data_IF_746344984768
#
_entry.id   IF_746344984768
#
_cell.length_a   1.000
_cell.length_b   1.000
_cell.length_c   1.000
_cell.angle_alpha   90.00
_cell.angle_beta   90.00
_cell.angle_gamma   90.00
#
_symmetry.space_group_name_H-M   'P 1'
#
loop_
_entity.id
_entity.type
_entity.pdbx_description
1 polymer ?
#
# COMPACT_ATOMS: atom_id res chain seq x y z
N UNK A 1 17.25 -1.50 5.90
CA UNK A 1 16.22 -2.00 4.85
C UNK A 1 16.71 -3.40 4.04
N UNK A 2 15.14 -3.76 3.81
CA UNK A 2 14.98 -4.99 3.32
C UNK A 2 15.68 -5.11 1.81
N UNK A 3 15.74 -6.40 1.36
CA UNK A 3 16.30 -6.44 -0.17
C UNK A 3 15.19 -5.58 -1.33
N UNK A 4 15.61 -5.71 -1.99
CA UNK A 4 14.53 -4.79 -3.56
C UNK A 4 13.49 -5.82 -4.02
N UNK A 5 12.47 -5.05 -3.35
CA UNK A 5 11.12 -5.93 -4.11
C UNK A 5 10.92 -7.81 -3.37
N UNK A 6 11.61 -7.71 -1.89
CA UNK A 6 11.23 -8.31 -1.00
C UNK A 6 10.86 -7.96 0.21
N UNK A 7 9.94 -8.56 0.49
CA UNK A 7 9.13 -8.18 2.08
C UNK A 7 10.20 -8.52 3.15
N UNK A 8 10.35 -7.35 4.15
CA UNK A 8 11.39 -7.56 5.12
C UNK A 8 10.89 -8.63 6.06
N UNK A 9 12.51 -9.34 6.65
CA UNK A 9 12.01 -9.97 7.92
C UNK A 9 11.58 -10.38 8.69
N UNK A 10 10.99 -10.63 10.04
CA UNK A 10 10.26 -9.99 11.03
C UNK A 10 10.59 -9.83 12.41
N UNK A 11 12.27 -9.95 12.10
CA UNK A 11 13.38 -9.64 12.89
C UNK A 11 14.28 -8.36 12.22
N UNK A 12 14.10 -8.20 11.18
CA UNK A 12 14.55 -6.56 10.62
C UNK A 12 13.15 -5.28 10.91
N UNK A 13 12.22 -6.02 10.92
CA UNK A 13 11.37 -5.22 11.21
C UNK A 13 11.04 -4.50 12.84
N UNK A 14 11.23 -5.24 13.67
CA UNK A 14 11.17 -5.64 15.11
C UNK A 14 12.62 -4.80 15.68
N UNK A 15 13.58 -5.02 14.88
CA UNK A 15 14.52 -4.52 15.24
C UNK A 15 14.81 -2.60 14.97
N UNK A 16 14.70 -2.68 13.65
CA UNK A 16 13.93 -1.12 12.95
C UNK A 16 13.01 -0.34 14.17
N UNK A 17 11.92 -1.16 14.24
CA UNK A 17 10.77 -0.45 15.24
C UNK A 17 11.86 -0.15 16.77
N UNK A 18 12.37 -1.33 17.28
CA UNK A 18 12.68 -0.98 18.83
C UNK A 18 13.51 0.16 18.77
N UNK A 19 14.61 0.34 17.74
CA UNK A 19 15.62 1.46 17.52
C UNK A 19 14.40 3.16 17.42
N UNK A 20 13.70 2.84 16.82
CA UNK A 20 12.56 4.45 16.87
C UNK A 20 11.65 4.52 17.52
N UNK A 21 11.45 4.06 18.64
CA UNK A 21 10.26 3.89 19.41
C UNK A 21 10.94 4.90 20.25
N UNK A 22 10.03 5.58 20.86
CA UNK A 22 10.44 7.05 21.98
C UNK A 22 10.06 7.00 23.16
N UNK A 23 8.89 5.39 23.15
CA UNK A 23 7.52 5.55 24.19
C UNK A 23 6.49 5.68 24.02
N UNK A 24 6.36 6.46 23.14
CA UNK A 24 5.05 6.72 22.94
C UNK A 24 3.89 6.03 21.73
N UNK A 25 5.18 5.05 21.49
CA UNK A 25 4.24 3.76 20.67
C UNK A 25 4.92 4.06 19.08
N UNK A 26 4.59 2.34 18.39
CA UNK A 26 5.03 2.44 16.72
C UNK A 26 3.99 2.36 16.33
N UNK A 27 3.86 3.06 14.89
CA UNK A 27 2.49 2.79 14.06
C UNK A 27 3.60 2.00 12.55
N UNK A 28 3.07 1.01 12.30
CA UNK A 28 3.53 0.13 11.16
C UNK A 28 2.53 0.58 10.25
N UNK A 29 2.88 0.29 9.33
CA UNK A 29 2.84 1.03 7.35
C UNK A 29 2.54 -0.18 6.65
N UNK A 30 1.90 -0.79 6.65
CA UNK A 30 2.18 -2.04 5.70
C UNK A 30 1.60 -2.08 4.08
N UNK A 31 1.69 -2.47 3.39
CA UNK A 31 1.49 -2.69 2.16
C UNK A 31 0.84 -3.73 1.96
N UNK A 32 -0.44 -4.17 1.25
CA UNK A 32 -0.98 -5.24 1.28
C UNK A 32 -0.66 -6.20 0.39
N UNK A 33 0.54 -6.53 0.71
CA UNK A 33 0.95 -8.02 0.09
C UNK A 33 1.06 -9.41 0.90
N UNK A 34 0.80 -10.74 0.73
CA UNK A 34 0.91 -11.61 1.49
C UNK A 34 2.48 -11.50 2.70
N UNK A 35 3.13 -11.70 1.66
CA UNK A 35 4.76 -11.78 2.69
C UNK A 35 4.67 -10.59 3.51
N UNK A 36 4.14 -9.13 3.29
CA UNK A 36 3.92 -8.05 3.97
C UNK A 36 3.75 -7.91 5.36
N UNK A 37 1.97 -8.72 5.25
CA UNK A 37 1.80 -9.29 6.19
C UNK A 37 1.58 -9.88 6.93
N UNK A 38 2.10 -11.36 6.22
CA UNK A 38 2.54 -12.30 7.48
C UNK A 38 4.10 -11.73 8.27
N UNK A 39 4.84 -11.24 7.44
CA UNK A 39 5.93 -10.45 8.27
C UNK A 39 5.66 -9.59 9.43
N UNK A 40 4.78 -8.46 8.81
CA UNK A 40 4.61 -7.75 9.97
C UNK A 40 3.95 -8.12 10.92
N UNK A 41 2.71 -9.22 10.99
CA UNK A 41 2.03 -9.46 11.71
C UNK A 41 2.84 -10.29 13.25
N UNK A 42 3.53 -10.76 12.39
CA UNK A 42 4.39 -11.39 13.60
C UNK A 42 5.49 -10.48 14.16
N UNK A 43 6.20 -9.58 13.60
CA UNK A 43 6.81 -8.70 14.09
C UNK A 43 6.00 -7.62 15.40
N UNK A 44 4.62 -7.45 14.58
CA UNK A 44 3.86 -6.51 15.63
C UNK A 44 3.63 -7.52 17.05
N UNK A 45 3.45 -9.00 16.97
CA UNK A 45 3.43 -9.62 18.08
C UNK A 45 4.38 -9.49 19.00
N UNK A 46 5.80 -9.67 18.55
CA UNK A 46 6.76 -9.35 18.76
C UNK A 46 7.18 -8.07 19.91
N UNK A 47 6.81 -7.28 18.65
CA UNK A 47 7.33 -5.88 19.39
C UNK A 47 6.39 -5.49 20.83
N UNK A 48 4.64 -5.97 20.76
CA UNK A 48 3.88 -5.89 21.91
C UNK A 48 4.53 -6.94 22.80
N UNK A 49 5.50 -7.99 22.78
CA UNK A 49 5.29 -9.09 24.30
C UNK A 49 6.85 -8.51 24.68
N UNK A 50 7.41 -7.59 23.78
CA UNK A 50 8.22 -6.58 24.32
C UNK A 50 7.86 -5.30 24.88
N UNK A 51 6.95 -5.29 25.37
CA UNK A 51 6.42 -4.05 25.95
C UNK A 51 6.25 -2.50 24.80
N UNK A 52 5.86 -2.90 23.59
CA UNK A 52 5.96 -1.57 22.73
C UNK A 52 4.46 -1.45 22.70
N UNK A 53 3.84 -0.13 22.73
CA UNK A 53 2.88 0.46 22.06
C UNK A 53 2.65 0.15 20.92
N UNK A 54 2.00 -0.66 20.01
CA UNK A 54 2.70 -0.80 18.47
C UNK A 54 0.63 -1.41 18.36
N UNK A 55 0.60 -0.38 16.90
CA UNK A 55 -0.80 -0.58 15.97
C UNK A 55 -0.14 -0.92 14.46
N UNK A 56 -0.93 -1.05 13.86
CA UNK A 56 -1.03 -1.31 12.07
C UNK A 56 -2.08 -0.29 11.33
N UNK A 57 -1.38 -0.04 10.10
CA UNK A 57 -2.24 0.44 8.88
C UNK A 57 -1.95 -0.10 7.70
N UNK A 58 -3.42 -1.04 7.22
CA UNK A 58 -2.89 -2.03 5.73
C UNK A 58 -3.37 -1.16 4.60
N UNK A 59 -2.37 -0.70 4.35
CA UNK A 59 -2.62 0.13 2.73
C UNK A 59 -3.47 -0.98 1.68
N UNK A 60 -4.58 -0.56 0.78
CA UNK A 60 -5.02 -1.28 -0.19
C UNK A 60 -5.53 -0.72 -1.26
N UNK A 61 -5.17 0.55 -1.97
CA UNK A 61 -4.95 1.55 -2.88
C UNK A 61 -5.45 1.20 -4.10
N UNK A 62 -4.84 0.24 -4.94
CA UNK A 62 -4.53 -0.13 -6.15
C UNK A 62 -6.03 -0.49 -6.62
N UNK A 63 -6.98 0.21 -7.63
CA UNK A 63 -7.87 -0.10 -8.24
C UNK A 63 -7.64 -1.24 -9.19
N UNK A 64 -6.41 -1.75 -10.14
CA UNK A 64 -6.35 -2.41 -10.98
C UNK A 64 -7.03 -3.80 -10.92
N UNK A 65 -6.74 -4.69 -9.53
CA UNK A 65 -6.83 -5.54 -9.05
C UNK A 65 -7.71 -5.54 -7.83
N UNK A 66 -8.81 -6.37 -7.88
CA UNK A 66 -9.19 -6.80 -6.55
C UNK A 66 -9.10 -7.79 -5.63
N UNK A 67 -8.08 -8.60 -6.64
CA UNK A 67 -7.31 -9.92 -5.77
C UNK A 67 -6.66 -10.41 -6.60
N UNK A 68 -5.40 -10.93 -6.29
CA UNK A 68 -4.94 -11.56 -7.38
C UNK A 68 -4.06 -12.66 -6.52
N UNK A 69 -2.95 -13.37 -6.93
CA UNK A 69 -2.04 -14.58 -6.46
C UNK A 69 -1.34 -13.88 -5.09
N UNK A 70 -1.36 -12.93 -4.85
CA UNK A 70 -0.33 -12.08 -3.85
C UNK A 70 -0.95 -11.39 -2.63
N UNK A 71 -2.35 -11.35 -2.92
CA UNK A 71 -3.00 -10.42 -1.94
C UNK A 71 -4.16 -10.95 -1.80
N UNK A 72 -4.78 -10.69 -0.50
CA UNK A 72 -6.28 -11.20 -0.31
C UNK A 72 -6.79 -9.64 -0.79
N UNK A 73 -7.47 -9.21 -1.51
CA UNK A 73 -8.07 -7.33 -1.98
C UNK A 73 -6.95 -6.80 -2.72
N UNK A 74 -7.57 -5.61 -2.82
CA UNK A 74 -6.16 -5.02 -2.89
C UNK A 74 -4.96 -4.68 -2.78
N UNK A 75 -4.04 -4.72 -3.87
CA UNK A 75 -2.47 -4.19 -3.33
C UNK A 75 -2.54 -3.12 -2.86
N UNK A 76 -1.42 -2.92 -2.23
CA UNK A 76 -0.75 -1.09 -1.19
C UNK A 76 0.29 -0.89 -2.23
N UNK A 77 -0.12 0.65 -2.60
CA UNK A 77 1.17 0.61 -3.60
C UNK A 77 1.23 2.61 -3.35
N UNK A 78 0.71 3.47 -4.33
CA UNK A 78 1.05 4.79 -4.48
C UNK A 78 0.88 5.09 -2.81
N UNK A 79 -0.71 4.93 -2.37
CA UNK A 79 -1.19 6.22 -1.32
C UNK A 79 -0.40 5.92 -0.48
N UNK A 80 0.54 4.94 -0.15
CA UNK A 80 1.76 4.68 0.83
C UNK A 80 2.35 5.79 1.41
N UNK A 81 2.83 6.68 0.30
CA UNK A 81 4.06 7.71 0.57
C UNK A 81 3.05 8.89 0.77
N UNK A 82 1.55 9.05 0.37
CA UNK A 82 0.80 9.86 0.66
C UNK A 82 0.17 10.04 2.59
N UNK A 83 0.50 8.87 2.64
CA UNK A 83 -0.20 8.15 4.23
C UNK A 83 1.26 8.62 4.81
N UNK A 84 2.39 7.96 4.52
CA UNK A 84 3.34 7.84 5.23
C UNK A 84 4.03 9.81 5.61
N UNK A 85 3.56 10.37 4.58
CA UNK A 85 4.32 12.07 4.47
C UNK A 85 2.71 12.58 5.84
N UNK A 86 1.40 12.20 5.43
CA UNK A 86 0.62 13.08 6.40
C UNK A 86 0.45 12.28 7.86
N UNK A 87 0.80 11.20 7.59
CA UNK A 87 0.28 10.08 9.25
C UNK A 87 2.16 10.73 9.98
N UNK A 88 3.39 10.76 9.30
CA UNK A 88 4.68 11.53 9.58
C UNK A 88 4.08 12.39 10.37
N UNK A 89 3.76 13.56 9.55
CA UNK A 89 3.77 15.27 9.90
C UNK A 89 2.89 15.47 11.12
N UNK A 90 1.74 14.68 11.15
CA UNK A 90 0.64 14.19 12.35
C UNK A 90 1.39 14.26 13.89
N UNK A 91 2.30 13.07 13.66
CA UNK A 91 3.41 12.24 14.68
C UNK A 91 4.88 13.75 15.05
N UNK A 92 5.25 14.29 14.11
CA UNK A 92 5.92 15.22 14.54
C UNK A 92 5.25 16.21 15.15
N UNK A 93 3.75 16.60 15.05
CA UNK A 93 3.02 17.65 16.15
C UNK A 93 2.92 17.46 17.21
N UNK A 94 2.86 15.91 17.58
CA UNK A 94 2.92 15.43 18.50
C UNK A 94 1.51 14.67 18.79
N UNK A 95 0.78 14.09 17.77
CA UNK A 95 -0.77 13.51 17.75
C UNK A 95 -0.21 12.24 18.41
N UNK A 96 -1.17 11.43 19.22
CA UNK A 96 -0.99 10.69 19.56
C UNK A 96 -1.11 9.01 18.56
N UNK A 97 -0.49 8.00 19.39
CA UNK A 97 -0.36 6.89 18.22
C UNK A 97 -1.65 6.36 17.54
N UNK A 98 -2.69 6.66 18.41
CA UNK A 98 -4.06 6.06 18.03
C UNK A 98 -4.56 7.05 16.99
N UNK A 99 -4.27 8.56 17.40
CA UNK A 99 -5.07 9.48 16.38
C UNK A 99 -4.28 9.27 14.80
N UNK A 100 -2.90 8.88 14.98
CA UNK A 100 -1.74 8.63 13.98
C UNK A 100 -2.70 7.64 13.11
N UNK A 101 -2.97 6.21 13.88
CA UNK A 101 -3.49 5.15 13.21
C UNK A 101 -4.48 5.52 12.57
N UNK A 102 -5.50 6.62 13.07
CA UNK A 102 -6.86 6.42 12.57
C UNK A 102 -6.87 7.91 11.49
N UNK A 103 -6.00 8.57 11.43
CA UNK A 103 -5.65 9.24 10.01
C UNK A 103 -4.86 8.71 9.23
N UNK A 104 -3.98 7.45 9.43
CA UNK A 104 -3.70 6.25 8.09
C UNK A 104 -4.92 5.96 7.99
N UNK A 105 -5.87 4.82 8.29
CA UNK A 105 -7.07 4.36 7.82
C UNK A 105 -7.89 4.75 7.48
N UNK A 106 -7.95 6.21 7.77
CA UNK A 106 -8.94 7.77 6.82
C UNK A 106 -8.49 7.89 6.25
N UNK A 107 -7.29 8.45 5.26
CA UNK A 107 -6.16 8.19 4.41
C UNK A 107 -6.77 6.98 3.39
N UNK A 108 -6.45 5.85 4.13
CA UNK A 108 -6.34 4.41 3.38
C UNK A 108 -7.68 4.16 2.28
N UNK A 109 -9.12 4.61 3.14
CA UNK A 109 -10.49 4.69 3.06
C UNK A 109 -10.07 6.01 1.44
N UNK A 110 -9.90 7.02 1.66
CA UNK A 110 -9.82 7.57 0.11
C UNK A 110 -9.11 7.79 -0.65
N UNK A 111 -7.81 7.07 -0.55
CA UNK A 111 -6.75 7.00 -1.73
C UNK A 111 -7.12 5.36 -2.83
N UNK A 112 -6.86 5.83 -3.51
CA UNK A 112 -6.77 5.22 -5.07
C UNK A 112 -6.05 5.11 -5.81
N UNK A 113 -5.33 4.33 -5.83
CA UNK A 113 -3.77 4.47 -7.20
C UNK A 113 -4.20 3.70 -8.99
N UNK A 114 -3.82 3.61 -9.26
CA UNK A 114 -3.52 2.63 -10.55
C UNK A 114 -1.76 2.99 -11.35
N UNK A 115 -1.29 2.03 -11.89
CA UNK A 115 0.09 1.92 -12.80
C UNK A 115 -0.54 1.51 -14.09
N UNK A 116 0.67 2.23 -14.60
CA UNK A 116 1.05 1.13 -16.03
C UNK A 116 2.50 1.15 -16.41
N UNK A 117 2.87 0.27 -16.86
CA UNK A 117 4.43 0.33 -17.14
C UNK A 117 4.25 0.24 -18.62
N UNK A 118 5.66 0.19 -19.20
CA UNK A 118 6.10 0.30 -20.71
C UNK A 118 7.10 -0.16 -21.20
N UNK A 119 7.90 -0.95 -19.72
CA UNK A 119 8.97 -1.66 -19.36
C UNK A 119 8.87 -2.42 -18.56
N UNK A 120 10.04 -3.22 -18.33
CA UNK A 120 9.95 -4.43 -16.82
C UNK A 120 10.99 -3.33 -16.10
N UNK A 121 11.03 -3.51 -15.05
CA UNK A 121 12.24 -3.63 -14.43
C UNK A 121 13.13 -4.79 -14.09
N UNK A 122 14.30 -4.41 -13.97
CA UNK A 122 15.25 -5.80 -13.96
C UNK A 122 15.57 -5.93 -12.35
N UNK A 123 15.22 -6.42 -11.52
CA UNK A 123 15.67 -6.74 -9.77
C UNK A 123 16.97 -7.33 -9.88
N UNK A 124 18.11 -6.66 -8.93
CA UNK A 124 19.52 -7.11 -9.57
C UNK A 124 19.79 -8.28 -9.18
N UNK A 125 19.33 -9.01 -7.99
CA UNK A 125 19.32 -10.55 -7.92
C UNK A 125 18.53 -11.02 -8.52
N UNK A 126 17.40 -10.99 -9.63
CA UNK A 126 17.70 -11.62 -10.58
C UNK A 126 18.43 -11.90 -12.05
N UNK A 127 18.73 -10.60 -12.41
CA UNK A 127 19.55 -10.21 -13.40
C UNK A 127 18.65 -10.14 -14.81
N UNK A 128 17.41 -9.99 -15.01
CA UNK A 128 16.62 -10.12 -16.10
C UNK A 128 15.57 -9.45 -15.85
N UNK A 129 15.01 -9.01 -16.89
CA UNK A 129 13.36 -8.30 -16.24
C UNK A 129 12.21 -9.38 -15.77
N UNK A 130 11.22 -9.20 -15.39
CA UNK A 130 10.63 -9.41 -14.10
C UNK A 130 9.13 -10.00 -15.98
N UNK A 131 9.42 -9.20 -16.64
CA UNK A 131 8.42 -10.01 -18.05
C UNK A 131 8.85 -8.79 -18.76
N UNK A 132 8.14 -9.38 -20.37
CA UNK A 132 8.67 -8.27 -21.36
C UNK A 132 7.54 -8.05 -22.22
N UNK A 133 7.77 -7.05 -22.83
CA UNK A 133 6.46 -6.10 -23.68
C UNK A 133 6.88 -6.09 -25.21
N UNK A 134 6.48 -5.76 -26.10
CA UNK A 134 6.82 -6.07 -27.47
C UNK A 134 6.93 -3.86 -27.70
N UNK A 135 7.45 -3.59 -28.39
CA UNK A 135 8.23 -2.07 -28.29
C UNK A 135 6.29 -0.95 -28.52
N UNK A 136 5.62 -1.19 -28.71
CA UNK A 136 4.24 -0.82 -28.62
C UNK A 136 2.65 -1.32 -27.59
N UNK A 137 3.71 -1.88 -26.94
CA UNK A 137 2.34 -2.00 -25.87
C UNK A 137 2.60 -1.65 -24.15
N UNK A 138 1.78 -1.84 -23.38
CA UNK A 138 2.10 -1.45 -21.95
C UNK A 138 1.21 -2.65 -21.27
N UNK A 139 1.37 -2.62 -20.05
CA UNK A 139 1.10 -3.37 -19.37
C UNK A 139 -0.17 -2.30 -18.34
N UNK A 140 -1.61 -2.74 -18.41
CA UNK A 140 -2.55 -1.52 -17.71
C UNK A 140 -2.74 -2.18 -16.48
N UNK A 141 -2.17 -1.01 -14.98
CA UNK A 141 -2.76 -1.87 -13.68
C UNK A 141 -1.60 -2.47 -13.20
N UNK A 142 0.07 -2.69 -13.57
CA UNK A 142 0.89 -3.18 -13.28
C UNK A 142 1.28 -3.06 -11.81
N UNK A 143 1.27 -4.63 -11.27
CA UNK A 143 1.75 -4.15 -9.78
C UNK A 143 3.56 -3.93 -9.64
N UNK A 144 3.61 -3.29 -8.35
CA UNK A 144 4.73 -2.79 -8.00
C UNK A 144 6.36 -3.90 -8.70
N UNK A 145 6.10 -5.27 -8.17
CA UNK A 145 6.79 -6.27 -8.47
C UNK A 145 6.75 -6.77 -10.16
N UNK A 146 6.03 -5.86 -10.66
CA UNK A 146 5.97 -6.60 -12.31
C UNK A 146 4.51 -7.78 -12.00
N UNK A 147 3.58 -8.16 -10.86
CA UNK A 147 2.52 -8.49 -11.54
C UNK A 147 1.57 -8.49 -12.16
N UNK A 148 0.76 -9.18 -13.00
CA UNK A 148 -0.39 -8.73 -14.19
C UNK A 148 -1.13 -7.70 -13.36
N UNK A 149 -1.35 -6.70 -14.18
CA UNK A 149 -2.64 -5.74 -13.93
C UNK A 149 -4.06 -6.03 -14.97
N UNK A 150 -4.55 -5.28 -15.16
CA UNK A 150 -6.21 -5.28 -15.67
C UNK A 150 -5.90 -6.20 -17.19
N UNK A 151 -4.75 -5.68 -17.80
CA UNK A 151 -4.71 -6.56 -19.06
C UNK A 151 -3.27 -5.60 -19.97
N UNK A 152 -2.73 -6.20 -20.82
CA UNK A 152 -1.48 -6.13 -21.66
C UNK A 152 -2.46 -5.71 -23.60
N UNK A 153 -1.89 -4.46 -23.58
CA UNK A 153 -2.58 -3.45 -25.04
C UNK A 153 -1.86 -2.98 -25.40
N UNK A 154 -1.69 -2.75 -26.72
CA UNK A 154 -0.76 -1.65 -27.56
C UNK A 154 -1.31 -0.09 -27.20
N UNK A 155 -0.33 0.45 -26.78
CA UNK A 155 -0.23 1.64 -26.32
C UNK A 155 -0.10 2.62 -27.32
N UNK A 156 -1.32 3.08 -27.33
CA UNK A 156 -1.66 4.50 -28.51
C UNK A 156 -1.18 5.92 -27.88
N UNK A 157 -1.65 6.61 -27.10
CA UNK A 157 -1.03 7.83 -26.98
C UNK A 157 -0.91 8.22 -25.44
N UNK A 158 -0.49 9.08 -24.85
CA UNK A 158 0.22 8.96 -23.86
C UNK A 158 -1.57 10.28 -23.26
N UNK A 159 -2.13 11.11 -24.02
CA UNK A 159 -3.19 11.45 -23.98
C UNK A 159 -4.50 10.29 -23.16
N UNK A 160 -4.63 9.54 -24.45
CA UNK A 160 -5.86 8.16 -24.32
C UNK A 160 -5.33 7.41 -23.24
N UNK A 161 -3.71 7.10 -22.42
CA UNK A 161 -3.41 6.38 -21.71
C UNK A 161 -3.84 7.13 -20.35
N UNK A 162 -4.13 8.21 -20.56
CA UNK A 162 -3.88 8.99 -19.03
C UNK A 162 -5.59 8.97 -18.45
N UNK A 163 -6.34 9.20 -19.87
CA UNK A 163 -7.84 9.40 -19.87
C UNK A 163 -8.57 8.19 -19.55
N UNK A 164 -7.67 7.13 -19.90
CA UNK A 164 -8.22 5.75 -19.41
C UNK A 164 -7.70 5.32 -18.13
N UNK A 165 -6.70 5.51 -17.65
CA UNK A 165 -6.28 5.92 -16.30
C UNK A 165 -7.21 6.12 -15.22
N UNK A 166 -7.88 7.79 -15.44
CA UNK A 166 -8.64 8.59 -14.92
C UNK A 166 -10.13 8.00 -14.66
N UNK A 167 -10.37 7.31 -15.72
CA UNK A 167 -11.48 6.40 -15.94
C UNK A 167 -11.85 5.54 -15.04
N UNK A 168 -10.70 4.77 -15.07
CA UNK A 168 -10.45 3.41 -14.30
C UNK A 168 -10.63 3.44 -12.69
N UNK A 169 -9.91 4.61 -12.45
CA UNK A 169 -10.01 5.27 -10.91
C UNK A 169 -11.54 6.37 -10.58
N UNK A 170 -11.94 6.88 -11.51
CA UNK A 170 -13.73 7.12 -11.12
C UNK A 170 -14.43 6.47 -11.06
N UNK A 171 -14.21 5.29 -12.15
CA UNK A 171 -15.94 4.21 -12.43
C UNK A 171 -15.70 2.93 -11.47
N UNK A 172 -14.44 3.30 -10.63
CA UNK A 172 -14.04 2.27 -9.69
C UNK A 172 -15.17 1.36 -8.66
N UNK A 173 -16.52 2.21 -8.26
CA UNK A 173 -17.49 1.57 -7.39
C UNK A 173 -16.61 1.71 -5.92
N UNK A 174 -18.16 1.20 -5.35
CA UNK A 174 -17.55 1.06 -3.50
C UNK A 174 -16.78 -0.10 -3.93
N UNK A 175 -15.85 -0.64 -2.85
CA UNK A 175 -15.20 -1.32 -2.38
C UNK A 175 -15.18 -1.89 -0.95
N UNK A 176 -15.74 -3.04 -0.35
CA UNK A 176 -16.21 -3.37 0.49
C UNK A 176 -14.65 -4.34 1.25
N UNK A 177 -14.32 -4.33 2.10
CA UNK A 177 -13.48 -5.23 2.40
C UNK A 177 -12.97 -5.84 4.09
N UNK A 178 -12.92 -6.44 4.62
CA UNK A 178 -12.28 -6.31 6.13
C UNK A 178 -10.79 -6.16 5.81
N UNK A 179 -10.43 -5.11 7.32
CA UNK A 179 -8.91 -5.14 7.33
C UNK A 179 -8.83 -5.52 8.63
N UNK A 180 -7.35 -6.05 9.27
CA UNK A 180 -7.06 -6.25 10.34
C UNK A 180 -6.03 -4.86 11.09
N UNK A 181 -6.16 -5.00 12.42
CA UNK A 181 -5.46 -3.92 13.14
C UNK A 181 -4.67 -4.19 14.69
N UNK A 182 -3.49 -4.29 14.57
CA UNK A 182 -3.61 -4.63 16.34
C UNK A 182 -3.71 -3.50 17.27
N UNK A 183 -4.59 -3.85 18.22
CA UNK A 183 -4.94 -3.56 19.39
C UNK A 183 -3.51 -3.98 20.55
N UNK A 184 -2.91 -2.98 20.52
CA UNK A 184 -2.17 -2.67 22.00
C UNK A 184 -2.62 -2.73 23.10
N UNK A 185 -3.85 -2.24 23.87
CA UNK A 185 -4.51 -2.04 24.75
C UNK A 185 -5.29 -3.61 25.04
N UNK A 186 -5.24 -4.11 24.19
CA UNK A 186 -6.12 -5.58 24.02
C UNK A 186 -5.39 -7.12 23.51
N UNK A 187 -4.09 -6.60 23.31
CA UNK A 187 -3.34 -7.59 22.73
C UNK A 187 -3.66 -8.56 21.47
N UNK A 188 -4.51 -8.07 20.65
CA UNK A 188 -4.78 -8.65 19.80
C UNK A 188 -5.45 -7.96 18.60
N UNK A 189 -5.04 -8.77 17.17
CA UNK A 189 -6.08 -8.48 16.22
C UNK A 189 -7.22 -8.24 16.27
N UNK A 190 -7.55 -7.13 15.81
CA UNK A 190 -9.21 -6.75 15.29
C UNK A 190 -9.07 -7.00 13.78
N UNK A 191 -10.84 -7.13 13.33
CA UNK A 191 -10.75 -7.03 12.45
C UNK A 191 -11.90 -5.76 12.13
N UNK A 192 -11.78 -5.17 11.16
CA UNK A 192 -12.71 -3.92 10.83
C UNK A 192 -13.20 -3.83 9.46
N UNK A 193 -14.62 -4.01 9.51
CA UNK A 193 -15.79 -3.80 8.16
C UNK A 193 -15.32 -2.33 7.37
N UNK A 194 -14.90 -1.81 6.31
CA UNK A 194 -14.12 -0.77 5.86
C UNK A 194 -14.83 -0.81 4.10
N UNK A 195 -15.03 0.23 4.11
CA UNK A 195 -15.31 0.37 2.37
C UNK A 195 -15.18 1.74 2.25
N UNK A 196 -14.02 1.11 0.63
CA UNK A 196 -13.50 2.88 -0.26
C UNK A 196 -15.08 3.06 -0.86
N UNK A 197 -15.42 4.78 -1.19
CA UNK A 197 -16.04 5.10 -1.53
C UNK A 197 -15.88 5.57 -2.81
N UNK A 198 -16.82 5.56 -4.36
CA UNK A 198 -16.18 5.99 -5.47
C UNK A 198 -15.94 7.53 -5.60
N UNK A 199 -15.12 8.53 -5.84
CA UNK A 199 -15.05 9.76 -6.70
C UNK A 199 -16.41 10.06 -6.34
N UNK A 200 -16.88 11.54 -6.20
CA UNK A 200 -18.08 11.85 -6.26
C UNK A 200 -17.63 13.16 -7.36
N UNK A 201 -18.50 13.74 -8.14
CA UNK A 201 -18.83 14.92 -8.73
C UNK A 201 -18.60 16.39 -7.79
N UNK A 202 -17.39 17.00 -7.71
CA UNK A 202 -17.62 18.10 -6.84
C UNK A 202 -16.50 17.30 -5.93
N UNK A 203 -16.12 16.28 -5.56
CA UNK A 203 -15.02 15.61 -4.34
C UNK A 203 -13.94 16.81 -5.10
N UNK A 204 -12.89 17.49 -4.08
CA UNK A 204 -11.71 18.15 -3.80
C UNK A 204 -10.49 16.64 -3.69
N UNK A 205 -9.60 16.45 -4.71
CA UNK A 205 -8.67 15.40 -4.67
C UNK A 205 -7.49 15.98 -4.39
N UNK A 206 -6.07 15.54 -3.89
CA UNK A 206 -5.16 15.69 -4.60
C UNK A 206 -4.61 14.37 -5.56
N UNK A 207 -3.69 15.37 -6.40
CA UNK A 207 -2.95 13.93 -7.38
C UNK A 207 -1.63 13.80 -7.19
N UNK A 208 -1.12 12.64 -7.45
CA UNK A 208 0.09 12.48 -7.30
C UNK A 208 0.47 11.43 -8.45
N UNK A 209 1.53 12.33 -9.38
CA UNK A 209 1.88 11.60 -10.90
C UNK A 209 3.47 11.45 -9.86
N UNK A 210 3.81 9.97 -10.46
CA UNK A 210 4.73 9.24 -10.15
C UNK A 210 5.11 8.81 -11.68
N UNK A 211 6.80 8.74 -11.64
CA UNK A 211 7.09 8.69 -12.99
C UNK A 211 8.58 8.35 -12.34
N UNK A 212 8.86 6.63 -12.95
CA UNK A 212 9.96 5.90 -12.73
C UNK A 212 10.82 6.10 -14.18
#
# INVERSE_FOLDING_TARGET
>A
PGEIFTSPTPDKIFECAMQIDGGEGVLLIIKNYTGDILNFETATELLHDSGVKVTTVVIDDDVAVKDSLYTAGRRGVANTVLIEKLVGAAAERGDSLDACAELGRKLNNQGHSIGIALGACTVPAAGKPSFTLADNEMEFGVGIHGEPGIDRRPFSSLDQTVDEMFDTLLENGSYHRTLRFWDYQQGSWQEEPQTKQPLQSGDRVIALVNNL
#
